data_IF_353088719381
#
_entry.id   IF_353088719381
#
_cell.length_a   1.000
_cell.length_b   1.000
_cell.length_c   1.000
_cell.angle_alpha   90.00
_cell.angle_beta   90.00
_cell.angle_gamma   90.00
#
_symmetry.space_group_name_H-M   'P 1'
#
loop_
_entity.id
_entity.type
_entity.pdbx_description
1 polymer ?
#
# COMPACT_ATOMS: atom_id res chain seq x y z
N UNK A 1 10.79 -9.19 -11.31
CA UNK A 1 10.52 -8.62 -9.50
C UNK A 1 10.18 -9.03 -9.13
N UNK A 2 10.03 -9.36 -7.63
CA UNK A 2 9.08 -9.91 -6.78
C UNK A 2 9.18 -9.45 -5.21
N UNK A 3 8.36 -8.53 -5.31
CA UNK A 3 8.37 -7.68 -3.93
C UNK A 3 6.94 -7.39 -3.08
N UNK A 4 6.63 -7.56 -1.77
CA UNK A 4 5.82 -7.34 -1.21
C UNK A 4 6.34 -5.50 -0.19
N UNK A 5 5.42 -4.66 -0.40
CA UNK A 5 5.32 -3.15 0.19
C UNK A 5 4.07 -3.35 0.87
N UNK A 6 4.51 -2.83 2.06
CA UNK A 6 3.40 -2.80 3.46
C UNK A 6 2.21 -1.46 2.72
N UNK A 7 1.47 -1.56 2.66
CA UNK A 7 0.59 -0.05 2.75
C UNK A 7 0.37 -0.30 4.32
N UNK A 8 1.11 0.81 5.11
CA UNK A 8 1.18 0.46 6.56
C UNK A 8 0.26 1.14 7.51
N UNK A 9 -0.66 0.67 8.33
CA UNK A 9 -1.97 1.76 9.11
C UNK A 9 -1.26 2.72 10.05
N UNK A 10 -1.33 3.90 9.99
CA UNK A 10 -1.50 4.77 11.20
C UNK A 10 -2.23 4.70 12.42
N UNK A 11 -1.37 4.43 13.52
CA UNK A 11 -1.91 4.29 14.55
C UNK A 11 -2.16 5.93 15.27
N UNK A 12 -3.03 6.61 15.65
CA UNK A 12 -4.05 7.50 16.10
C UNK A 12 -3.83 7.43 17.60
N UNK A 13 -3.50 9.15 17.81
CA UNK A 13 -3.55 9.23 19.30
C UNK A 13 -5.58 10.09 19.59
N UNK A 14 -5.44 10.45 20.75
CA UNK A 14 -7.08 10.93 21.20
C UNK A 14 -7.40 12.09 20.44
N UNK A 15 -6.60 12.61 19.25
CA UNK A 15 -6.67 14.02 18.52
C UNK A 15 -6.40 13.77 17.13
N UNK A 16 -6.86 12.26 16.66
CA UNK A 16 -6.88 11.30 15.52
C UNK A 16 -4.81 12.15 15.08
N UNK A 17 -4.04 12.85 15.95
CA UNK A 17 -3.14 12.67 15.32
C UNK A 17 -1.55 11.24 15.30
N UNK A 18 -1.16 11.55 14.64
CA UNK A 18 -0.30 9.94 14.57
C UNK A 18 0.36 9.88 15.79
N UNK A 19 0.04 9.11 16.36
CA UNK A 19 0.82 8.48 17.88
C UNK A 19 1.97 7.77 17.02
N UNK A 20 3.29 8.37 17.39
CA UNK A 20 4.45 7.92 16.78
C UNK A 20 5.15 6.62 17.41
N UNK A 21 5.14 6.98 18.95
CA UNK A 21 5.69 5.83 19.72
C UNK A 21 4.96 4.76 19.96
N UNK A 22 3.57 4.69 19.56
CA UNK A 22 2.64 3.36 19.04
C UNK A 22 3.37 2.84 17.76
N UNK A 23 3.43 3.73 17.00
CA UNK A 23 3.80 3.43 15.15
C UNK A 23 4.96 2.89 15.29
N UNK A 24 5.82 3.15 16.08
CA UNK A 24 7.17 2.31 16.06
C UNK A 24 6.80 0.96 16.53
N UNK A 25 6.57 0.17 17.32
CA UNK A 25 6.16 -1.07 17.48
C UNK A 25 5.37 -1.76 16.30
N UNK A 26 4.45 -1.21 15.14
CA UNK A 26 4.01 -1.37 14.11
C UNK A 26 5.02 -1.97 13.14
N UNK A 27 6.20 -1.13 13.05
CA UNK A 27 7.42 -0.77 12.29
C UNK A 27 7.59 -1.31 12.60
N UNK A 28 8.74 -2.05 13.59
CA UNK A 28 9.67 -3.35 14.03
C UNK A 28 8.41 -4.48 13.79
N UNK A 29 7.32 -4.73 13.93
CA UNK A 29 6.45 -6.21 13.63
C UNK A 29 6.92 -6.17 12.24
N UNK A 30 6.38 -5.00 11.46
CA UNK A 30 6.57 -5.34 10.25
C UNK A 30 8.25 -5.47 9.11
N UNK A 31 9.30 -5.06 9.44
CA UNK A 31 10.27 -4.97 9.40
C UNK A 31 11.21 -6.30 10.01
N UNK A 32 10.58 -7.25 11.55
CA UNK A 32 10.72 -8.35 11.62
C UNK A 32 10.09 -9.46 10.90
N UNK A 33 8.80 -9.17 10.26
CA UNK A 33 8.09 -9.85 9.24
C UNK A 33 9.07 -9.92 8.08
N UNK A 34 9.75 -9.44 7.83
CA UNK A 34 10.83 -9.58 6.27
C UNK A 34 10.21 -8.80 5.40
N UNK A 35 9.31 -7.74 5.37
CA UNK A 35 8.88 -7.01 4.52
C UNK A 35 9.90 -6.53 3.33
N UNK A 36 9.61 -6.85 2.11
CA UNK A 36 10.70 -5.54 1.28
C UNK A 36 10.45 -3.79 1.22
N UNK A 37 9.05 -3.55 1.25
CA UNK A 37 9.24 -2.34 1.43
C UNK A 37 8.28 -2.02 2.88
N UNK A 38 8.11 -0.42 3.19
CA UNK A 38 6.92 -0.05 3.65
C UNK A 38 6.41 1.38 2.93
N UNK A 39 4.81 1.57 2.53
CA UNK A 39 4.30 2.47 2.07
C UNK A 39 3.39 3.01 3.18
N UNK A 40 4.17 3.99 3.34
CA UNK A 40 3.63 5.35 4.65
C UNK A 40 2.45 6.39 4.49
N UNK A 41 1.46 6.29 4.87
CA UNK A 41 0.24 6.75 4.87
C UNK A 41 -0.14 7.10 3.34
N UNK A 42 -0.46 5.50 2.66
CA UNK A 42 -1.51 5.18 1.88
C UNK A 42 -2.95 5.05 2.13
N UNK A 43 -3.78 4.74 1.70
CA UNK A 43 -5.42 4.68 1.86
C UNK A 43 -5.77 3.89 3.28
N UNK A 44 -4.65 2.79 3.38
CA UNK A 44 -4.91 2.12 4.57
C UNK A 44 -4.30 3.08 6.24
N UNK A 45 -3.28 3.93 5.65
CA UNK A 45 -2.59 4.65 6.43
C UNK A 45 -3.70 5.60 7.03
N UNK A 46 -4.75 5.86 6.53
CA UNK A 46 -5.86 7.24 6.59
C UNK A 46 -5.71 7.96 6.27
N UNK A 47 -4.75 8.76 5.71
CA UNK A 47 -4.20 10.14 5.67
C UNK A 47 -5.09 11.16 5.40
N UNK A 48 -6.23 10.98 5.24
CA UNK A 48 -7.29 11.75 4.95
C UNK A 48 -7.56 12.69 5.75
N UNK A 49 -7.47 12.83 7.20
CA UNK A 49 -7.78 13.36 8.02
C UNK A 49 -6.73 14.33 8.01
N UNK A 50 -5.31 14.09 8.01
CA UNK A 50 -4.16 14.36 8.34
C UNK A 50 -3.31 16.10 7.21
N UNK A 51 -3.29 16.82 8.07
CA UNK A 51 -2.84 18.01 7.00
C UNK A 51 -1.51 17.68 6.67
N UNK A 52 -1.18 19.19 5.94
CA UNK A 52 0.43 18.90 5.60
C UNK A 52 1.28 19.16 6.59
N UNK A 53 1.15 19.60 7.98
CA UNK A 53 2.54 19.62 9.11
C UNK A 53 2.39 18.14 9.54
N UNK A 54 0.88 17.36 9.32
CA UNK A 54 1.77 16.40 10.42
C UNK A 54 1.82 15.27 9.56
N UNK A 55 1.58 15.51 8.26
CA UNK A 55 2.35 14.13 7.01
C UNK A 55 3.29 14.56 7.40
N UNK A 56 4.16 15.91 6.86
CA UNK A 56 5.65 15.65 6.96
C UNK A 56 6.44 15.87 8.74
N UNK A 57 5.45 16.08 9.33
CA UNK A 57 6.35 15.75 10.63
C UNK A 57 6.07 14.63 11.07
N UNK A 58 5.14 13.15 10.54
CA UNK A 58 5.24 11.76 10.37
C UNK A 58 6.05 11.24 9.67
N UNK A 59 6.04 11.97 8.09
CA UNK A 59 7.04 11.47 7.20
C UNK A 59 8.75 11.50 7.67
N UNK A 60 8.91 12.97 8.63
CA UNK A 60 10.35 12.85 9.44
C UNK A 60 10.87 11.59 10.32
N UNK A 61 9.62 11.72 11.30
CA UNK A 61 9.32 10.85 12.59
C UNK A 61 9.76 8.97 12.09
N UNK A 62 8.98 8.76 11.11
CA UNK A 62 9.24 7.60 10.60
C UNK A 62 10.49 7.05 10.10
N UNK A 63 10.70 8.21 8.71
CA UNK A 63 12.09 7.98 8.41
C UNK A 63 13.15 7.61 9.15
N UNK A 64 13.66 9.00 10.03
CA UNK A 64 14.09 8.71 11.47
C UNK A 64 14.30 7.67 12.14
N UNK A 65 13.22 6.95 12.41
CA UNK A 65 13.21 5.80 13.78
C UNK A 65 13.78 4.31 12.31
N UNK A 66 13.28 4.15 11.19
CA UNK A 66 13.64 3.23 10.06
C UNK A 66 14.85 2.64 10.13
N UNK A 67 15.47 4.21 9.76
CA UNK A 67 17.25 4.26 9.69
C UNK A 67 17.83 3.35 8.74
N UNK A 68 16.83 3.06 7.47
CA UNK A 68 17.28 2.17 6.46
C UNK A 68 16.82 1.14 6.35
N UNK A 69 16.44 0.22 7.72
CA UNK A 69 16.50 -1.11 7.92
C UNK A 69 15.09 -1.39 6.83
N UNK A 70 14.77 -0.75 6.13
CA UNK A 70 13.84 -1.47 4.77
C UNK A 70 13.40 -0.42 4.16
N UNK A 71 13.03 -0.38 2.74
CA UNK A 71 12.74 0.83 1.97
C UNK A 71 11.45 1.15 2.40
N UNK A 72 11.49 2.68 1.96
CA UNK A 72 10.53 3.41 2.42
C UNK A 72 9.50 4.47 1.28
N UNK A 73 8.32 4.04 0.83
CA UNK A 73 7.84 5.01 -0.08
C UNK A 73 6.62 5.81 0.97
N UNK A 74 6.04 7.15 -0.23
CA UNK A 74 5.38 7.65 0.75
C UNK A 74 4.17 7.74 0.19
N UNK A 75 2.76 8.19 0.57
CA UNK A 75 1.81 8.81 0.06
C UNK A 75 1.77 9.67 -0.14
N UNK A 76 2.06 10.72 -0.61
CA UNK A 76 1.72 12.38 -0.90
C UNK A 76 0.57 13.25 -1.05
N UNK A 77 -0.38 12.60 -1.46
CA UNK A 77 -1.44 13.05 -1.29
C UNK A 77 -1.86 13.96 -0.87
N UNK A 78 -2.26 15.40 -1.07
CA UNK A 78 -3.20 16.40 -0.49
C UNK A 78 -4.28 16.84 -1.33
N UNK A 79 -4.86 17.81 -0.05
CA UNK A 79 -6.33 18.25 -1.56
C UNK A 79 -5.64 19.67 -2.39
N UNK A 80 -4.81 19.63 -2.33
CA UNK A 80 -4.26 20.70 -3.35
C UNK A 80 -2.80 19.98 -4.41
N UNK A 81 -2.74 20.51 -5.32
CA UNK A 81 -1.79 20.14 -6.22
C UNK A 81 -0.72 20.60 -5.77
N UNK A 82 -0.34 21.76 -5.62
CA UNK A 82 0.85 22.41 -4.87
C UNK A 82 1.33 22.16 -3.63
N UNK A 83 0.49 21.56 -2.84
CA UNK A 83 0.89 20.89 -1.69
C UNK A 83 1.41 19.60 -1.56
N UNK A 84 0.49 19.05 -2.76
CA UNK A 84 0.81 17.09 -2.74
C UNK A 84 2.63 17.43 -3.65
N UNK A 85 2.35 18.59 -4.32
CA UNK A 85 4.16 18.71 -5.40
C UNK A 85 5.07 19.08 -3.81
N UNK A 86 4.68 20.09 -3.21
CA UNK A 86 5.53 20.02 -2.13
C UNK A 86 5.68 19.29 -0.90
N UNK A 87 4.62 18.60 -0.78
CA UNK A 87 5.19 17.85 0.31
C UNK A 87 5.89 16.25 -0.46
N UNK A 88 5.25 16.12 -1.60
CA UNK A 88 6.55 14.64 -2.28
C UNK A 88 7.43 15.32 -2.70
N UNK A 89 8.65 16.48 -2.79
CA UNK A 89 9.92 16.73 -2.92
C UNK A 89 9.67 16.42 -1.40
N UNK A 90 9.17 17.30 -0.18
CA UNK A 90 10.29 17.28 1.38
C UNK A 90 9.93 15.88 1.39
N UNK A 91 9.23 14.72 1.36
CA UNK A 91 9.65 12.94 0.93
C UNK A 91 11.16 12.33 0.72
N UNK A 92 11.14 13.10 -0.46
CA UNK A 92 12.45 12.76 -1.41
C UNK A 92 13.31 13.04 -0.74
N UNK A 93 13.33 14.45 -0.12
CA UNK A 93 14.58 15.04 0.58
C UNK A 93 14.80 14.43 1.89
N UNK A 94 13.91 13.95 2.57
CA UNK A 94 14.42 13.03 3.92
C UNK A 94 15.06 11.67 3.37
N UNK A 95 14.81 11.60 2.17
CA UNK A 95 15.22 10.38 2.15
C UNK A 95 14.21 9.01 1.07
N UNK A 96 12.81 9.11 1.18
CA UNK A 96 12.29 7.90 0.88
C UNK A 96 12.28 7.71 -0.48
N UNK A 97 12.24 6.44 -1.20
CA UNK A 97 12.70 5.85 -1.99
C UNK A 97 12.21 6.22 -3.69
N UNK A 98 10.70 6.79 -2.99
CA UNK A 98 9.37 7.41 -4.23
C UNK A 98 8.43 7.89 -3.44
N UNK A 99 7.76 8.47 -3.62
CA UNK A 99 6.39 9.04 -3.53
C UNK A 99 5.15 8.32 -4.10
N UNK A 100 4.17 8.40 -3.78
CA UNK A 100 3.15 7.56 -3.99
C UNK A 100 1.68 8.26 -4.57
N UNK A 101 0.95 8.75 -5.49
CA UNK A 101 0.09 9.86 -5.43
C UNK A 101 -1.00 9.43 -6.52
N UNK A 102 -2.13 9.16 -5.81
CA UNK A 102 -3.24 8.95 -6.76
C UNK A 102 -3.91 9.97 -7.47
N UNK A 103 -3.64 11.26 -7.41
CA UNK A 103 -4.35 12.51 -7.65
C UNK A 103 -5.53 12.85 -7.00
N UNK A 104 -6.61 13.96 -7.56
CA UNK A 104 -7.71 14.25 -7.31
C UNK A 104 -9.08 13.39 -7.38
N UNK A 105 -9.76 13.49 -6.46
CA UNK A 105 -10.52 11.91 -6.00
C UNK A 105 -11.96 12.65 -6.23
N UNK A 106 -12.11 13.85 -6.06
CA UNK A 106 -13.58 14.71 -5.92
C UNK A 106 -14.39 14.67 -7.34
N UNK A 107 -13.33 15.40 -8.29
CA UNK A 107 -13.93 15.29 -10.01
C UNK A 107 -12.90 14.32 -10.51
N UNK A 108 -13.88 13.33 -10.96
CA UNK A 108 -13.21 12.33 -11.95
C UNK A 108 -12.88 12.99 -13.07
N UNK A 109 -11.69 12.63 -13.67
CA UNK A 109 -10.58 12.67 -14.99
C UNK A 109 -11.11 12.03 -15.51
N UNK A 110 -10.57 12.44 -17.08
CA UNK A 110 -10.56 12.07 -17.81
C UNK A 110 -9.67 12.13 -18.57
N UNK A 111 -9.03 10.49 -19.48
CA UNK A 111 -7.37 10.34 -19.72
C UNK A 111 -6.85 11.82 -20.21
N UNK A 112 -7.10 12.27 -21.03
CA UNK A 112 -6.73 13.32 -21.51
C UNK A 112 -6.13 14.89 -19.64
N UNK A 113 -7.02 14.80 -18.50
CA UNK A 113 -6.81 15.24 -17.68
C UNK A 113 -5.96 14.26 -16.69
N UNK A 114 -6.20 13.19 -16.78
CA UNK A 114 -5.49 12.44 -16.32
C UNK A 114 -3.82 12.30 -16.54
N UNK A 115 -3.47 12.33 -18.03
CA UNK A 115 -2.38 12.98 -18.20
C UNK A 115 -1.81 13.94 -18.14
N UNK A 116 -2.15 15.12 -18.34
CA UNK A 116 -2.02 16.44 -18.00
C UNK A 116 -1.29 16.88 -16.12
N UNK A 117 -2.23 15.70 -15.53
CA UNK A 117 -2.07 16.15 -13.94
C UNK A 117 -0.46 15.05 -13.56
N UNK A 118 -0.05 14.22 -14.31
CA UNK A 118 0.80 13.00 -13.90
C UNK A 118 1.83 13.86 -14.47
N UNK A 119 1.69 14.33 -15.84
CA UNK A 119 2.96 15.31 -16.85
C UNK A 119 3.54 16.28 -16.05
N UNK A 120 2.10 17.08 -15.73
CA UNK A 120 3.20 18.30 -14.67
C UNK A 120 3.20 18.20 -13.13
N UNK A 121 3.00 16.90 -12.72
CA UNK A 121 3.37 16.50 -11.28
C UNK A 121 5.04 15.95 -11.29
N UNK A 122 4.97 15.36 -12.64
CA UNK A 122 6.37 14.78 -12.76
C UNK A 122 7.10 15.87 -13.13
N UNK A 123 6.94 16.70 -13.61
CA UNK A 123 7.75 17.65 -14.24
C UNK A 123 8.36 18.86 -13.01
N UNK A 124 7.69 18.55 -11.72
CA UNK A 124 7.50 19.49 -10.32
C UNK A 124 8.23 18.52 -9.38
N UNK A 125 7.77 16.85 -9.37
CA UNK A 125 8.29 16.07 -8.89
C UNK A 125 9.73 15.83 -8.76
N UNK A 126 10.81 16.26 -7.41
CA UNK A 126 12.56 15.78 -8.23
C UNK A 126 12.77 14.62 -7.93
N UNK A 127 11.88 13.57 -7.78
CA UNK A 127 13.04 12.42 -7.44
C UNK A 127 11.38 11.07 -8.14
N UNK A 128 11.35 9.80 -7.90
CA UNK A 128 10.57 9.17 -8.22
C UNK A 128 9.33 8.96 -7.61
N UNK A 129 8.53 8.78 -8.82
CA UNK A 129 6.31 8.77 -8.89
C UNK A 129 6.33 7.82 -8.80
N UNK A 130 5.58 6.91 -8.27
CA UNK A 130 4.62 6.11 -8.44
C UNK A 130 2.92 6.55 -8.62
N UNK A 131 2.24 6.30 -9.67
CA UNK A 131 0.91 6.40 -9.64
C UNK A 131 0.36 5.03 -9.02
N UNK A 132 -0.57 5.82 -8.17
CA UNK A 132 -1.89 5.02 -7.36
C UNK A 132 -3.28 4.97 -8.25
N UNK A 133 -3.53 3.90 -8.86
CA UNK A 133 -4.59 3.92 -9.70
C UNK A 133 -5.54 3.09 -8.73
N UNK A 134 -7.07 4.00 -8.36
CA UNK A 134 -7.84 3.16 -7.38
C UNK A 134 -9.20 3.73 -7.35
N UNK A 135 -9.58 3.33 -8.43
CA UNK A 135 -11.17 3.89 -9.24
C UNK A 135 -11.92 4.02 -8.47
N UNK A 136 -12.29 2.71 -7.18
CA UNK A 136 -13.12 3.16 -6.05
C UNK A 136 -13.10 4.34 -4.98
N UNK A 137 -11.47 4.74 -5.12
CA UNK A 137 -11.58 6.14 -4.54
C UNK A 137 -11.90 7.31 -4.92
N UNK A 138 -11.03 7.75 -6.37
CA UNK A 138 -10.77 8.14 -7.24
C UNK A 138 -12.06 8.58 -8.18
N UNK A 139 -12.53 7.96 -8.30
CA UNK A 139 -13.79 8.29 -9.17
C UNK A 139 -13.00 8.10 -10.65
N UNK A 140 -11.93 8.08 -11.06
CA UNK A 140 -11.29 7.13 -12.29
C UNK A 140 -10.37 6.80 -12.66
N UNK A 141 -9.85 5.95 -13.69
CA UNK A 141 -8.72 4.78 -14.15
C UNK A 141 -8.01 4.80 -14.72
N UNK A 142 -6.60 4.93 -14.77
CA UNK A 142 -5.40 5.19 -15.74
C UNK A 142 -5.71 4.45 -16.27
N UNK A 143 -5.77 4.43 -17.67
CA UNK A 143 -5.84 3.48 -18.97
C UNK A 143 -3.86 3.33 -19.33
N UNK A 144 -4.05 2.05 -19.87
CA UNK A 144 -2.32 1.23 -20.32
C UNK A 144 -1.79 2.29 -21.15
N UNK A 145 -3.05 2.99 -21.73
CA UNK A 145 -2.25 4.15 -23.40
C UNK A 145 -1.52 5.18 -22.80
N UNK A 146 -2.45 5.52 -21.44
CA UNK A 146 -2.04 7.07 -21.06
C UNK A 146 -0.37 6.98 -19.97
N UNK A 147 -1.10 5.61 -19.50
CA UNK A 147 0.00 4.99 -18.46
C UNK A 147 1.73 5.03 -19.76
N UNK A 148 1.55 4.53 -20.66
CA UNK A 148 2.54 4.32 -21.20
C UNK A 148 2.84 5.91 -22.02
N UNK A 149 2.35 6.46 -21.93
CA UNK A 149 2.69 7.87 -22.84
C UNK A 149 3.48 8.43 -21.45
N UNK A 150 2.65 8.70 -20.14
CA UNK A 150 3.25 9.14 -18.93
C UNK A 150 4.81 8.46 -18.91
N UNK A 151 4.97 7.53 -18.75
CA UNK A 151 6.84 6.94 -18.68
C UNK A 151 7.45 7.05 -20.09
N UNK A 152 6.82 7.31 -20.79
CA UNK A 152 7.45 7.92 -22.38
C UNK A 152 8.27 9.04 -22.00
N UNK A 153 7.00 10.10 -21.77
CA UNK A 153 7.58 11.40 -21.40
C UNK A 153 7.96 11.84 -20.02
N UNK A 154 8.21 11.23 -18.90
CA UNK A 154 8.43 11.10 -17.73
C UNK A 154 9.25 9.93 -17.15
N UNK A 155 10.88 9.71 -17.25
CA UNK A 155 11.71 9.19 -16.48
C UNK A 155 12.01 9.11 -14.97
N UNK A 156 10.75 9.89 -14.74
CA UNK A 156 10.64 9.95 -13.15
C UNK A 156 9.12 9.53 -12.35
N UNK A 157 8.42 8.88 -13.42
CA UNK A 157 6.91 8.22 -13.22
C UNK A 157 7.77 6.67 -13.26
N UNK A 158 8.28 6.49 -12.61
CA UNK A 158 9.10 4.87 -12.36
C UNK A 158 8.44 3.51 -11.94
N UNK A 159 6.60 3.89 -11.64
CA UNK A 159 5.91 2.74 -10.99
C UNK A 159 4.41 3.23 -10.99
N UNK A 160 3.55 2.06 -10.64
CA UNK A 160 2.23 2.01 -11.03
C UNK A 160 1.66 0.76 -9.85
N UNK A 161 0.66 1.59 -8.73
CA UNK A 161 0.23 0.55 -8.01
C UNK A 161 -1.59 0.76 -8.51
N UNK A 162 -1.66 -1.04 -8.98
CA UNK A 162 -3.09 -0.64 -9.49
C UNK A 162 -4.38 -1.23 -8.55
N UNK A 163 -5.06 -0.90 -7.82
CA UNK A 163 -6.03 -1.01 -6.77
C UNK A 163 -7.57 -1.52 -7.59
N UNK A 164 -7.33 -2.25 -8.79
CA UNK A 164 -8.12 -2.40 -9.77
C UNK A 164 -9.09 -3.66 -9.42
N UNK A 165 -10.21 -3.97 -8.90
CA UNK A 165 -11.23 -5.46 -8.73
C UNK A 165 -10.32 -6.42 -9.93
N UNK A 166 -10.59 -5.74 -11.15
CA UNK A 166 -10.50 -7.06 -12.46
C UNK A 166 -8.74 -6.83 -12.49
N UNK A 167 -8.20 -8.34 -12.23
CA UNK A 167 -6.88 -8.30 -12.40
C UNK A 167 -6.18 -7.75 -14.12
N UNK A 168 -7.56 -8.35 -14.80
CA UNK A 168 -7.10 -8.10 -16.40
C UNK A 168 -6.96 -6.41 -16.48
N UNK A 169 -6.85 -5.51 -15.75
CA UNK A 169 -6.90 -4.38 -15.98
C UNK A 169 -5.01 -3.81 -15.79
N UNK A 170 -4.40 -4.81 -14.49
CA UNK A 170 -3.19 -4.40 -14.28
C UNK A 170 -2.49 -5.34 -15.68
N UNK A 171 -3.44 -6.70 -16.12
CA UNK A 171 -2.80 -6.86 -17.50
C UNK A 171 -2.26 -6.34 -18.22
N UNK A 172 -3.67 -5.14 -18.59
CA UNK A 172 -3.39 -4.28 -19.89
C UNK A 172 -2.33 -3.09 -19.43
N UNK A 173 -2.15 -3.00 -18.35
CA UNK A 173 -1.29 -1.84 -18.18
C UNK A 173 0.31 -2.46 -19.03
N UNK A 174 0.41 -3.75 -17.71
CA UNK A 174 2.10 -4.64 -18.21
C UNK A 174 2.12 -4.49 -19.98
N UNK A 175 1.03 -4.93 -21.13
CA UNK A 175 1.00 -5.34 -22.32
C UNK A 175 1.14 -3.83 -22.82
N UNK A 176 0.50 -2.21 -22.11
CA UNK A 176 0.97 -1.34 -22.72
C UNK A 176 2.23 -0.75 -22.74
N UNK A 177 3.00 -1.48 -21.49
CA UNK A 177 4.20 -0.87 -20.69
C UNK A 177 5.64 -1.79 -21.39
N UNK A 178 5.18 -2.60 -22.20
CA UNK A 178 6.17 -4.06 -22.51
C UNK A 178 7.14 -3.25 -23.44
N UNK A 179 8.68 -3.42 -22.62
CA UNK A 179 9.86 -2.92 -22.98
C UNK A 179 10.31 -1.54 -22.51
N UNK A 180 9.23 -1.05 -21.42
CA UNK A 180 9.80 -0.23 -21.01
C UNK A 180 10.12 -0.10 -19.39
N UNK A 181 10.92 0.53 -18.78
CA UNK A 181 11.57 -0.02 -17.51
C UNK A 181 10.52 0.91 -16.55
N UNK A 182 9.25 0.08 -15.68
CA UNK A 182 8.81 0.21 -15.31
C UNK A 182 8.20 -1.18 -13.88
N UNK A 183 7.66 -0.54 -12.95
CA UNK A 183 7.11 -1.59 -11.79
C UNK A 183 5.72 -1.28 -11.43
N UNK A 184 5.23 -2.32 -12.23
CA UNK A 184 3.58 -2.23 -11.84
C UNK A 184 3.24 -3.17 -10.72
N UNK A 185 2.90 -3.39 -9.70
CA UNK A 185 2.26 -3.55 -8.21
C UNK A 185 0.69 -3.82 -8.37
N UNK A 186 0.12 -5.07 -7.69
CA UNK A 186 -1.50 -4.73 -7.47
C UNK A 186 -1.60 -4.36 -6.30
N UNK A 187 -2.53 -3.71 -6.27
CA UNK A 187 -2.96 -3.34 -5.27
C UNK A 187 -3.57 -4.04 -4.41
N UNK A 188 -4.58 -4.99 -4.48
CA UNK A 188 -5.18 -6.29 -3.97
C UNK A 188 -4.08 -7.67 -4.06
N UNK A 189 -4.11 -8.13 -2.54
CA UNK A 189 -3.42 -9.16 -2.56
C UNK A 189 -3.47 -10.34 -2.82
N UNK A 190 -4.87 -10.71 -3.30
CA UNK A 190 -5.05 -12.21 -4.21
C UNK A 190 -4.37 -12.02 -5.61
N UNK A 191 -3.92 -11.03 -6.26
CA UNK A 191 -3.70 -11.04 -7.55
C UNK A 191 -2.17 -10.92 -7.38
N UNK A 192 -1.41 -10.90 -6.29
CA UNK A 192 0.03 -11.00 -6.58
C UNK A 192 0.38 -12.27 -7.79
N UNK A 193 0.12 -13.08 -7.49
CA UNK A 193 0.63 -14.43 -8.35
C UNK A 193 0.13 -14.13 -9.59
N UNK A 194 -0.81 -13.66 -9.89
CA UNK A 194 -1.35 -13.02 -11.40
C UNK A 194 -0.64 -11.94 -11.91
N UNK A 195 -0.27 -11.03 -11.60
CA UNK A 195 0.91 -10.04 -11.43
C UNK A 195 1.71 -10.53 -11.86
N UNK A 196 2.43 -11.56 -10.86
CA UNK A 196 3.77 -11.80 -11.34
C UNK A 196 4.04 -12.57 -12.86
N UNK A 197 2.84 -13.32 -13.04
CA UNK A 197 3.03 -14.22 -14.15
C UNK A 197 2.75 -13.32 -15.57
N UNK A 198 2.43 -12.13 -15.62
CA UNK A 198 2.24 -10.92 -16.23
C UNK A 198 3.68 -9.82 -16.68
N UNK A 199 4.30 -10.34 -15.66
CA UNK A 199 5.09 -9.65 -15.59
C UNK A 199 5.58 -8.33 -14.53
N UNK A 200 4.14 -8.26 -13.74
CA UNK A 200 4.28 -7.78 -12.53
C UNK A 200 5.69 -7.32 -11.55
N UNK A 201 5.60 -6.60 -10.44
CA UNK A 201 7.05 -6.55 -9.98
C UNK A 201 6.67 -6.91 -8.43
N UNK A 202 4.87 -7.18 -8.20
CA UNK A 202 4.97 -7.92 -7.24
C UNK A 202 3.30 -7.16 -6.37
N UNK A 203 3.15 -7.22 -4.88
CA UNK A 203 2.52 -6.70 -4.42
C UNK A 203 2.27 -5.41 -3.47
N UNK A 204 1.25 -4.43 -3.41
CA UNK A 204 0.99 -3.57 -2.71
C UNK A 204 0.06 -3.74 -1.50
N UNK A 205 0.20 -4.77 -1.18
CA UNK A 205 -1.09 -5.63 -0.07
C UNK A 205 -1.20 -5.14 1.43
N UNK A 206 -2.69 -4.97 1.99
CA UNK A 206 -2.40 -4.62 3.27
C UNK A 206 -2.69 -5.77 4.24
N UNK A 207 -3.01 -6.62 3.54
CA UNK A 207 -3.01 -7.71 4.36
C UNK A 207 -1.19 -8.36 5.33
N UNK A 208 -0.39 -7.93 4.58
CA UNK A 208 0.80 -7.56 4.87
C UNK A 208 1.11 -6.71 6.42
N UNK A 209 0.03 -6.15 6.89
CA UNK A 209 -0.35 -5.60 8.29
C UNK A 209 -0.63 -6.66 9.09
N UNK A 210 -1.09 -7.59 8.57
CA UNK A 210 -1.90 -8.57 9.49
C UNK A 210 -0.72 -9.75 9.89
N UNK A 211 0.25 -10.49 8.46
CA UNK A 211 0.85 -11.44 8.13
C UNK A 211 1.80 -11.17 7.54
N UNK A 212 3.31 -9.88 7.87
CA UNK A 212 4.20 -10.20 6.95
C UNK A 212 5.11 -10.94 7.22
N UNK A 213 5.11 -12.00 7.83
CA UNK A 213 5.80 -13.33 7.44
C UNK A 213 5.46 -14.74 6.67
N UNK A 214 4.28 -14.39 6.50
CA UNK A 214 3.60 -15.49 5.62
C UNK A 214 4.35 -14.67 3.80
N UNK A 215 3.72 -13.31 3.87
CA UNK A 215 4.29 -12.52 2.82
C UNK A 215 5.95 -12.74 2.37
N UNK A 216 6.50 -12.59 3.40
CA UNK A 216 7.97 -13.02 3.27
C UNK A 216 8.34 -14.45 2.74
N UNK A 217 7.45 -15.11 3.21
CA UNK A 217 7.67 -16.84 3.03
C UNK A 217 7.03 -16.76 1.65
N UNK A 218 6.62 -16.23 0.67
CA UNK A 218 5.87 -16.54 -0.36
C UNK A 218 6.17 -15.68 -1.21
N UNK A 219 7.21 -14.55 -0.88
CA UNK A 219 7.96 -13.69 -2.15
C UNK A 219 8.96 -14.84 -2.14
N UNK A 220 10.15 -15.24 -1.41
CA UNK A 220 11.20 -16.48 -0.83
C UNK A 220 10.57 -17.38 -1.59
N UNK A 221 9.35 -17.77 -1.67
CA UNK A 221 9.33 -19.46 -2.42
C UNK A 221 9.06 -18.53 -3.86
N UNK A 222 8.69 -17.74 -3.83
CA UNK A 222 8.18 -17.44 -5.61
C UNK A 222 9.68 -17.16 -6.33
N UNK A 223 10.45 -16.33 -5.40
CA UNK A 223 11.89 -16.29 -6.12
C UNK A 223 12.62 -17.80 -6.15
N UNK A 224 12.33 -18.57 -5.04
CA UNK A 224 13.31 -19.77 -5.14
C UNK A 224 12.17 -20.66 -6.52
N UNK A 225 11.44 -20.53 -7.32
CA UNK A 225 10.13 -20.96 -7.60
C UNK A 225 9.68 -22.52 -7.00
N UNK A 226 9.69 -22.58 -5.70
CA UNK A 226 9.02 -23.86 -5.16
C UNK A 226 7.62 -23.48 -5.42
N UNK A 227 6.94 -23.44 -6.20
CA UNK A 227 5.27 -23.55 -6.32
C UNK A 227 4.48 -24.33 -5.42
N UNK A 228 4.93 -25.75 -4.40
CA UNK A 228 3.89 -26.02 -3.89
C UNK A 228 3.84 -25.35 -2.64
N UNK A 229 4.99 -24.67 -2.39
CA UNK A 229 4.71 -23.58 -1.04
C UNK A 229 3.82 -22.09 -1.86
N UNK A 230 4.44 -21.96 -2.41
CA UNK A 230 3.72 -20.92 -3.01
C UNK A 230 2.37 -21.10 -3.12
N UNK A 231 1.63 -21.68 -3.95
CA UNK A 231 -0.12 -22.62 -3.83
C UNK A 231 -0.29 -22.50 -2.74
N UNK A 232 0.31 -23.00 -1.57
CA UNK A 232 -0.08 -23.48 0.08
C UNK A 232 -0.31 -21.74 0.61
N UNK A 233 1.12 -21.08 0.73
CA UNK A 233 0.77 -19.58 1.31
C UNK A 233 -0.08 -18.81 0.42
N UNK A 234 -0.27 -18.86 -0.91
CA UNK A 234 -1.39 -17.89 -2.04
C UNK A 234 -2.49 -18.49 -1.13
N UNK A 235 -3.17 -19.32 -0.69
CA UNK A 235 -4.15 -19.95 -0.31
C UNK A 235 -4.31 -19.45 0.95
N UNK A 236 -3.52 -19.18 2.03
CA UNK A 236 -3.63 -18.20 2.80
C UNK A 236 -3.91 -16.65 3.04
N UNK A 237 -3.68 -16.26 1.93
CA UNK A 237 -3.69 -15.40 1.93
C UNK A 237 -4.93 -14.98 1.30
N UNK A 238 -5.19 -15.50 0.26
CA UNK A 238 -6.82 -15.78 -0.21
C UNK A 238 -7.84 -15.84 0.94
N UNK A 239 -7.64 -16.91 1.87
CA UNK A 239 -8.91 -17.32 3.28
C UNK A 239 -8.76 -15.78 3.65
N UNK A 240 -7.73 -14.88 4.04
CA UNK A 240 -7.99 -13.50 4.35
C UNK A 240 -8.58 -12.37 3.88
N UNK A 241 -8.62 -12.87 2.65
CA UNK A 241 -9.28 -11.56 1.93
C UNK A 241 -10.76 -11.08 2.06
N UNK A 242 -11.79 -11.72 3.22
CA UNK A 242 -13.05 -11.60 3.38
C UNK A 242 -12.93 -10.77 4.43
N UNK A 243 -11.36 -10.65 4.79
CA UNK A 243 -11.41 -9.41 6.42
C UNK A 243 -11.89 -7.87 5.78
N UNK A 244 -11.55 -7.62 4.36
CA UNK A 244 -11.57 -6.28 3.43
C UNK A 244 -13.10 -6.12 3.48
N UNK A 245 -14.07 -7.14 3.38
CA UNK A 245 -15.64 -6.68 3.33
C UNK A 245 -16.14 -7.08 4.55
N UNK A 246 -15.72 -7.04 6.16
CA UNK A 246 -15.85 -7.11 7.24
C UNK A 246 -16.48 -5.60 7.42
N UNK A 247 -15.76 -4.59 6.94
CA UNK A 247 -15.95 -2.73 7.39
C UNK A 247 -15.92 -1.93 6.01
N UNK A 248 -16.34 -1.01 6.00
CA UNK A 248 -16.34 -0.03 4.48
C UNK A 248 -14.92 0.60 4.63
N UNK A 249 -14.52 0.51 6.34
CA UNK A 249 -13.01 0.80 6.39
C UNK A 249 -12.42 -0.06 6.94
N UNK A 250 -11.47 -1.03 6.74
CA UNK A 250 -10.82 -2.45 7.12
C UNK A 250 -9.47 -2.03 8.20
N UNK A 251 -9.15 -0.36 7.97
CA UNK A 251 -7.91 0.03 9.23
C UNK A 251 -7.89 0.10 10.31
N UNK A 252 -9.46 0.30 10.69
CA UNK A 252 -9.40 0.09 12.09
C UNK A 252 -9.32 -1.44 12.90
N UNK A 253 -10.16 -2.60 12.05
CA UNK A 253 -10.38 -3.76 12.22
C UNK A 253 -9.03 -4.30 12.15
N UNK A 254 -8.07 -4.22 10.89
CA UNK A 254 -6.86 -4.38 10.92
C UNK A 254 -6.05 -3.88 12.51
N UNK A 255 -6.00 -2.61 12.87
CA UNK A 255 -5.29 -2.57 13.69
C UNK A 255 -5.91 -3.49 15.11
N UNK A 256 -7.00 -3.97 15.19
CA UNK A 256 -7.44 -4.56 16.43
C UNK A 256 -7.08 -5.92 16.01
N UNK A 257 -6.65 -6.44 14.64
CA UNK A 257 -6.31 -7.34 14.74
C UNK A 257 -4.85 -7.46 14.66
N UNK A 258 -4.02 -6.66 14.53
CA UNK A 258 -2.65 -6.56 15.01
C UNK A 258 -2.38 -6.53 16.27
N UNK A 259 -3.11 -6.13 17.37
CA UNK A 259 -2.95 -6.58 18.64
C UNK A 259 -3.23 -7.94 19.28
N UNK A 260 -4.06 -8.76 18.82
CA UNK A 260 -4.27 -10.43 18.68
C UNK A 260 -3.09 -11.01 18.24
N UNK A 261 -2.04 -10.20 17.00
CA UNK A 261 -0.79 -10.64 16.58
C UNK A 261 0.09 -10.25 17.69
N UNK A 262 0.27 -9.71 18.65
CA UNK A 262 0.82 -9.78 19.93
C UNK A 262 1.64 -7.51 19.16
N UNK A 263 0.63 -7.68 18.76
CA UNK A 263 1.60 -5.49 18.80
C UNK A 263 0.65 -5.16 19.66
N UNK A 264 1.57 -4.69 21.05
CA UNK A 264 0.84 -4.06 21.90
C UNK A 264 0.30 -2.46 21.41
N UNK A 265 -0.53 -1.90 20.81
CA UNK A 265 -0.63 -1.01 20.57
C UNK A 265 -2.46 -0.22 20.64
N UNK A 266 -2.93 0.89 20.56
CA UNK A 266 -3.96 1.50 20.67
C UNK A 266 -4.96 1.13 19.09
N UNK A 267 -5.61 0.43 18.84
CA UNK A 267 -6.46 0.26 17.64
C UNK A 267 -7.29 1.43 16.94
N UNK A 268 -7.44 2.44 17.72
CA UNK A 268 -7.93 3.65 17.19
C UNK A 268 -7.54 4.14 15.61
N UNK A 269 -8.94 4.44 15.30
CA UNK A 269 -8.79 4.99 13.89
C UNK A 269 -9.40 6.29 13.96
N UNK A 270 -9.40 6.65 12.81
CA UNK A 270 -10.78 7.81 12.50
C UNK A 270 -11.70 8.14 12.54
N UNK A 271 -12.56 9.42 12.98
CA UNK A 271 -14.29 9.32 13.19
C UNK A 271 -14.20 9.53 11.60
N UNK A 272 -15.88 9.15 11.17
CA UNK A 272 -16.69 7.91 12.05
C UNK A 272 -15.94 5.98 11.90
N UNK A 273 -14.87 5.91 11.23
CA UNK A 273 -14.58 4.89 10.87
C UNK A 273 -13.60 4.30 12.28
N UNK A 274 -13.58 5.10 13.27
CA UNK A 274 -13.14 4.30 14.64
C UNK A 274 -14.41 3.96 15.57
N UNK A 275 -15.51 3.56 15.17
CA UNK A 275 -16.00 2.21 15.27
C UNK A 275 -16.44 1.09 14.56
N UNK A 276 -16.72 -0.03 15.46
CA UNK A 276 -16.46 -1.58 15.08
C UNK A 276 -17.21 -2.29 15.91
N UNK A 277 -18.23 -3.20 15.36
CA UNK A 277 -19.03 -4.12 16.11
C UNK A 277 -18.23 -5.09 17.10
N UNK A 278 -18.50 -5.67 17.75
CA UNK A 278 -17.89 -6.72 18.32
C UNK A 278 -17.99 -8.20 17.80
N UNK A 279 -19.02 -8.60 16.94
CA UNK A 279 -19.63 -9.38 15.71
C UNK A 279 -18.26 -9.47 14.91
N UNK A 280 -18.05 -8.02 14.18
CA UNK A 280 -17.36 -7.75 13.17
C UNK A 280 -15.60 -8.44 13.62
N UNK A 281 -15.46 -8.02 14.71
CA UNK A 281 -14.31 -8.00 15.33
C UNK A 281 -13.70 -9.41 15.48
N UNK A 282 -14.71 -10.28 15.83
CA UNK A 282 -14.84 -11.91 16.16
C UNK A 282 -14.38 -12.52 15.03
N UNK A 283 -15.50 -11.95 14.09
CA UNK A 283 -15.42 -12.41 12.87
C UNK A 283 -14.34 -12.59 11.78
N UNK A 284 -13.43 -11.79 12.18
CA UNK A 284 -12.14 -11.15 11.43
C UNK A 284 -11.27 -11.57 12.52
N UNK A 285 -11.33 -11.83 13.56
CA UNK A 285 -9.93 -12.73 14.49
C UNK A 285 -10.40 -14.01 14.57
N UNK A 286 -11.45 -14.43 14.33
CA UNK A 286 -11.47 -16.21 14.03
C UNK A 286 -11.14 -16.54 12.48
N UNK A 287 -11.13 -15.45 11.55
CA UNK A 287 -10.21 -15.76 10.06
C UNK A 287 -9.12 -15.51 10.12
N UNK A 288 -8.40 -14.72 10.91
CA UNK A 288 -7.24 -14.48 10.96
C UNK A 288 -6.52 -15.90 11.99
N UNK A 289 -6.93 -16.40 13.05
CA UNK A 289 -6.38 -16.99 13.68
C UNK A 289 -6.19 -18.13 12.88
N UNK A 290 -7.28 -18.74 12.62
CA UNK A 290 -7.60 -19.46 11.67
C UNK A 290 -6.11 -19.99 10.44
N UNK A 291 -6.31 -19.16 9.42
CA UNK A 291 -5.14 -18.81 8.97
C UNK A 291 -3.20 -18.80 9.77
N UNK A 292 -3.63 -18.41 10.68
CA UNK A 292 -2.33 -18.28 11.68
C UNK A 292 -1.83 -19.65 12.17
N UNK A 293 -2.91 -20.57 12.61
CA UNK A 293 -2.67 -22.15 12.64
C UNK A 293 -2.33 -22.80 11.89
N UNK A 294 -2.99 -22.87 10.49
CA UNK A 294 -2.54 -23.13 9.60
C UNK A 294 -1.22 -23.28 8.70
N UNK A 295 -0.71 -22.09 8.96
CA UNK A 295 0.55 -21.49 8.69
C UNK A 295 1.43 -22.13 9.23
N UNK A 296 1.45 -22.27 10.69
CA UNK A 296 2.19 -23.14 11.53
C UNK A 296 2.24 -24.60 11.26
N UNK A 297 1.33 -25.25 10.96
CA UNK A 297 1.59 -26.48 10.08
C UNK A 297 2.04 -26.56 8.54
N UNK A 298 1.93 -25.46 8.16
CA UNK A 298 3.06 -25.81 6.97
C UNK A 298 4.67 -25.37 6.92
N UNK A 299 4.85 -24.75 7.93
CA UNK A 299 6.79 -23.99 8.38
C UNK A 299 7.00 -24.92 8.36
#
# INVERSE_FOLDING_TARGET
>A
MCEIIVPVVTIFDENEKPDFEENKKVIDFLIEGGVDGILVLGSTGEFTVLDYEDKLQFAKDYYEYTKGRVDLYFGSNCASFEDTVKLSNEAIKIGYKGVMVMGPYYFAMDDEKIFIYYNELAKKVKGNVYIYNFPARSGYSVSGEVYAKLIEENSNIVGLKDSVADPIHTNKLLRATEGHRTKVYSGFDDQFLYNLSTGGSGCIGALSNLVPEIWSDLVKSTKEENFDRVYKLSNLIHKLMPLYDLDSNFSHLFKRLMAVRGVDISPKSIFPYNQLSDEVFESGKSILEKVIKEYEEIK
#
